data_IF_634097448823
#
_entry.id   IF_634097448823
#
_cell.length_a   1.000
_cell.length_b   1.000
_cell.length_c   1.000
_cell.angle_alpha   90.00
_cell.angle_beta   90.00
_cell.angle_gamma   90.00
#
_symmetry.space_group_name_H-M   'P 1'
#
loop_
_entity.id
_entity.type
_entity.pdbx_description
1 polymer ?
#
# COMPACT_ATOMS: atom_id res chain seq x y z
N UNK A 1 -59.08 11.17 59.82
CA UNK A 1 -59.56 11.19 58.53
C UNK A 1 -59.08 11.49 57.04
N UNK A 2 -59.37 11.79 56.36
CA UNK A 2 -59.37 12.14 54.95
C UNK A 2 -58.66 13.25 54.10
N UNK A 3 -57.78 13.08 53.88
CA UNK A 3 -57.24 13.66 52.45
C UNK A 3 -58.28 14.06 51.00
N UNK A 4 -57.16 14.82 50.24
CA UNK A 4 -57.33 15.57 49.17
C UNK A 4 -58.57 16.22 49.17
N UNK A 5 -57.78 17.92 48.41
CA UNK A 5 -57.89 17.78 46.90
C UNK A 5 -56.38 19.00 46.67
N UNK A 6 -55.94 18.65 45.34
CA UNK A 6 -55.12 19.51 44.90
C UNK A 6 -55.10 21.07 45.09
N UNK A 7 -53.38 21.36 45.22
CA UNK A 7 -52.68 22.80 44.55
C UNK A 7 -51.27 22.62 44.17
N UNK A 8 -51.04 22.59 42.51
CA UNK A 8 -49.75 23.36 42.21
C UNK A 8 -48.12 22.25 42.82
N UNK A 9 -47.84 21.92 41.50
CA UNK A 9 -46.44 21.81 41.30
C UNK A 9 -45.56 23.40 41.68
N UNK A 10 -44.47 22.88 42.73
CA UNK A 10 -43.07 23.71 42.39
C UNK A 10 -42.22 23.13 43.19
N UNK A 11 -41.37 22.49 42.53
CA UNK A 11 -40.16 21.84 41.97
C UNK A 11 -38.66 22.08 43.66
N UNK A 12 -37.52 20.84 43.67
CA UNK A 12 -36.85 22.08 43.83
C UNK A 12 -35.42 21.83 42.53
N UNK A 13 -35.28 22.81 41.79
CA UNK A 13 -34.36 23.25 41.22
C UNK A 13 -33.01 22.15 41.32
N UNK A 14 -32.88 21.85 40.22
CA UNK A 14 -31.18 21.26 39.67
C UNK A 14 -31.10 22.21 38.23
N UNK A 15 -30.30 22.94 38.23
CA UNK A 15 -29.76 23.83 37.32
C UNK A 15 -28.37 23.15 36.27
N UNK A 16 -28.34 22.87 35.44
CA UNK A 16 -27.47 22.31 34.43
C UNK A 16 -27.36 22.70 33.19
N UNK A 17 -27.62 23.89 32.60
CA UNK A 17 -26.99 23.86 30.91
C UNK A 17 -25.98 23.56 30.87
N UNK A 18 -25.14 23.18 29.40
CA UNK A 18 -24.47 24.14 28.52
C UNK A 18 -25.41 23.62 27.25
N UNK A 19 -25.91 24.33 26.36
CA UNK A 19 -25.49 24.74 24.98
C UNK A 19 -25.40 23.06 24.32
N UNK A 20 -25.92 23.45 22.74
CA UNK A 20 -25.86 22.17 21.81
C UNK A 20 -24.78 23.34 21.23
N UNK A 21 -23.39 22.54 21.17
CA UNK A 21 -22.48 23.07 20.08
C UNK A 21 -22.33 21.92 19.11
N UNK A 22 -22.87 22.37 17.94
CA UNK A 22 -22.19 21.89 16.44
C UNK A 22 -21.07 21.89 16.49
N UNK A 23 -20.08 21.03 16.87
CA UNK A 23 -18.83 20.86 16.37
C UNK A 23 -18.63 19.53 16.52
N UNK A 24 -18.64 18.83 15.29
CA UNK A 24 -18.27 17.85 15.02
C UNK A 24 -17.43 17.53 13.15
N UNK A 25 -17.07 18.55 13.03
CA UNK A 25 -15.57 18.73 11.64
C UNK A 25 -14.67 18.90 11.98
N UNK A 26 -14.20 19.10 13.22
CA UNK A 26 -12.72 19.22 13.44
C UNK A 26 -11.66 17.84 14.27
N UNK A 27 -12.70 17.05 14.29
CA UNK A 27 -12.23 15.42 14.60
C UNK A 27 -11.45 14.59 13.41
N UNK A 28 -12.32 14.51 12.13
CA UNK A 28 -11.92 14.14 11.15
C UNK A 28 -10.51 14.87 10.27
N UNK A 29 -10.16 16.31 10.63
CA UNK A 29 -9.32 16.95 10.40
C UNK A 29 -7.43 16.96 10.92
N UNK A 30 -8.04 16.78 12.68
CA UNK A 30 -6.90 16.56 12.78
C UNK A 30 -6.31 14.86 13.41
N UNK A 31 -6.75 14.03 12.73
CA UNK A 31 -6.44 12.78 12.16
C UNK A 31 -5.40 12.63 10.97
N UNK A 32 -5.70 13.86 10.19
CA UNK A 32 -5.02 14.09 8.50
C UNK A 32 -4.07 14.46 8.81
N UNK A 33 -3.84 15.73 9.96
CA UNK A 33 -2.67 16.68 10.03
C UNK A 33 -1.49 16.17 10.87
N UNK A 34 -2.18 14.69 11.37
CA UNK A 34 -0.50 14.13 12.28
C UNK A 34 0.30 13.46 11.53
N UNK A 35 -0.39 13.51 9.92
CA UNK A 35 0.89 12.86 9.07
C UNK A 35 1.62 13.62 7.92
N UNK A 36 1.89 14.99 8.35
CA UNK A 36 2.63 15.84 7.53
C UNK A 36 3.43 16.78 8.78
N UNK A 37 4.21 15.98 9.13
CA UNK A 37 5.50 16.91 9.90
C UNK A 37 6.63 16.77 8.94
N UNK A 38 7.08 17.36 8.04
CA UNK A 38 8.59 17.44 7.34
C UNK A 38 9.27 17.91 8.03
N UNK A 39 9.53 17.46 9.37
CA UNK A 39 10.53 17.78 10.23
C UNK A 39 11.89 16.41 10.93
N UNK A 40 12.26 16.18 9.60
CA UNK A 40 13.54 15.54 9.57
C UNK A 40 14.55 16.70 8.71
N UNK A 41 15.52 17.63 9.19
CA UNK A 41 16.54 18.00 8.24
C UNK A 41 18.20 17.09 8.57
N UNK A 42 17.35 15.82 7.92
CA UNK A 42 18.85 14.83 7.53
C UNK A 42 20.00 15.38 7.42
N UNK A 43 20.50 15.49 8.10
CA UNK A 43 22.11 16.28 7.69
C UNK A 43 22.63 15.44 6.12
N UNK A 44 22.68 15.59 5.41
CA UNK A 44 23.31 14.92 4.00
C UNK A 44 24.85 14.93 4.63
N UNK A 45 24.96 13.73 5.64
CA UNK A 45 25.91 13.07 5.69
C UNK A 45 26.36 12.47 3.58
N UNK A 46 27.26 12.79 3.48
CA UNK A 46 28.07 11.92 2.79
C UNK A 46 28.24 10.64 2.59
N UNK A 47 26.98 9.73 2.55
CA UNK A 47 27.20 8.32 3.01
C UNK A 47 27.91 8.28 1.44
N UNK A 48 28.99 8.19 1.24
CA UNK A 48 29.68 6.82 0.56
C UNK A 48 28.84 5.88 0.46
N UNK A 49 28.08 6.29 -0.76
CA UNK A 49 26.94 4.72 -0.74
C UNK A 49 28.15 3.48 -1.11
N UNK A 50 28.11 3.00 -0.16
CA UNK A 50 28.84 1.74 0.46
C UNK A 50 27.92 0.44 -0.80
N UNK A 51 28.91 0.28 -1.80
CA UNK A 51 28.02 -0.27 -2.75
C UNK A 51 27.90 -1.80 -2.34
N UNK A 52 26.39 -2.29 -2.10
CA UNK A 52 25.69 -3.45 -1.64
C UNK A 52 26.09 -4.17 -2.36
N UNK A 53 26.79 -5.03 -1.86
CA UNK A 53 27.56 -5.93 -2.56
C UNK A 53 26.73 -7.48 -2.79
N UNK A 54 27.17 -7.22 -4.24
CA UNK A 54 25.75 -8.64 -4.97
C UNK A 54 26.94 -9.09 -5.68
N UNK A 55 26.15 -10.39 -5.69
CA UNK A 55 26.40 -11.62 -6.57
C UNK A 55 26.77 -11.18 -7.99
N UNK A 56 27.52 -11.56 -8.86
CA UNK A 56 27.90 -11.56 -10.17
C UNK A 56 26.45 -11.94 -11.37
N UNK A 57 25.85 -12.67 -10.63
CA UNK A 57 25.08 -13.42 -11.72
C UNK A 57 23.71 -12.15 -11.39
N UNK A 58 23.45 -11.84 -10.06
CA UNK A 58 22.65 -10.91 -9.40
C UNK A 58 23.06 -9.49 -10.65
N UNK A 59 23.84 -9.16 -10.41
CA UNK A 59 24.70 -7.94 -11.39
C UNK A 59 23.84 -8.30 -12.77
N UNK A 60 24.53 -9.15 -13.71
CA UNK A 60 24.20 -9.48 -14.65
C UNK A 60 22.12 -9.26 -14.78
N UNK A 61 21.75 -9.82 -13.70
CA UNK A 61 20.13 -9.61 -14.28
C UNK A 61 19.67 -8.33 -13.98
N UNK A 62 20.53 -7.78 -13.03
CA UNK A 62 20.12 -6.37 -12.85
C UNK A 62 20.58 -5.08 -14.02
N UNK A 63 21.81 -5.55 -14.65
CA UNK A 63 22.56 -4.98 -16.18
C UNK A 63 21.45 -4.75 -17.42
N UNK A 64 20.91 -6.41 -17.42
CA UNK A 64 20.17 -6.63 -18.49
C UNK A 64 19.21 -5.70 -18.29
N UNK A 65 18.28 -5.87 -16.99
CA UNK A 65 17.09 -5.38 -16.78
C UNK A 65 17.05 -4.13 -17.37
N UNK A 66 18.06 -3.33 -16.54
CA UNK A 66 18.08 -1.69 -17.14
C UNK A 66 18.19 -1.15 -18.65
N UNK A 67 18.98 -2.11 -18.88
CA UNK A 67 19.18 -1.84 -20.49
C UNK A 67 17.84 -2.15 -21.10
N UNK A 68 16.96 -3.32 -20.53
CA UNK A 68 15.79 -3.40 -21.44
C UNK A 68 14.73 -2.12 -21.27
N UNK A 69 14.63 -1.75 -19.74
CA UNK A 69 14.07 -0.87 -19.59
C UNK A 69 14.18 0.55 -20.13
N UNK A 70 15.66 1.01 -20.92
CA UNK A 70 15.78 2.05 -21.31
C UNK A 70 15.55 1.61 -22.67
N UNK A 71 14.93 0.97 -23.38
CA UNK A 71 14.89 0.43 -24.53
C UNK A 71 13.07 0.86 -24.77
N UNK A 72 12.26 1.20 -23.53
CA UNK A 72 11.30 1.49 -23.07
C UNK A 72 10.78 3.04 -23.33
N UNK A 73 9.91 2.85 -24.84
CA UNK A 73 9.68 4.19 -24.59
C UNK A 73 8.62 4.94 -24.11
N UNK A 74 7.58 4.17 -24.41
CA UNK A 74 6.29 4.60 -23.54
C UNK A 74 6.29 4.41 -21.75
N UNK A 75 5.78 5.25 -21.24
CA UNK A 75 5.35 5.02 -19.98
C UNK A 75 4.38 3.62 -19.46
N UNK A 76 4.07 3.26 -20.31
CA UNK A 76 2.79 1.61 -19.96
C UNK A 76 3.90 0.35 -20.25
N UNK A 77 4.67 0.58 -21.28
CA UNK A 77 5.56 -0.74 -21.72
C UNK A 77 6.70 -0.31 -20.73
N UNK A 78 7.27 0.82 -20.36
CA UNK A 78 8.28 1.14 -18.88
C UNK A 78 7.65 -0.11 -17.57
N UNK A 79 5.74 0.65 -17.24
CA UNK A 79 5.77 -0.11 -16.15
C UNK A 79 5.67 -1.29 -16.47
N UNK A 80 4.65 -1.68 -17.69
CA UNK A 80 4.38 -3.53 -17.67
C UNK A 80 5.33 -4.44 -17.53
N UNK A 81 6.95 -3.80 -18.11
CA UNK A 81 7.87 -4.54 -18.35
C UNK A 81 8.64 -4.30 -17.00
N UNK A 82 8.42 -3.07 -16.37
CA UNK A 82 9.03 -3.53 -14.43
C UNK A 82 8.07 -4.06 -13.60
N UNK A 83 6.63 -4.16 -14.29
CA UNK A 83 5.74 -5.14 -13.14
C UNK A 83 5.61 -6.66 -13.13
N UNK A 84 6.32 -6.93 -14.65
CA UNK A 84 6.17 -8.18 -15.20
C UNK A 84 7.27 -8.68 -14.08
N UNK A 85 8.68 -8.09 -14.73
CA UNK A 85 9.50 -8.50 -14.04
C UNK A 85 9.57 -8.03 -12.42
N UNK A 86 8.92 -7.77 -11.67
CA UNK A 86 8.79 -7.58 -10.07
C UNK A 86 8.20 -8.82 -9.70
N UNK A 87 6.66 -9.38 -10.22
CA UNK A 87 5.96 -10.24 -9.85
C UNK A 87 6.78 -11.70 -10.20
N UNK A 88 7.87 -12.16 -11.23
CA UNK A 88 8.41 -12.91 -11.18
C UNK A 88 9.40 -13.55 -9.98
N UNK A 89 10.07 -11.97 -9.04
CA UNK A 89 10.78 -12.57 -7.94
C UNK A 89 10.09 -12.88 -6.81
N UNK A 90 11.02 -14.17 -5.89
CA UNK A 90 10.47 -14.32 -4.88
C UNK A 90 10.79 -12.84 -3.80
N UNK A 91 10.06 -13.14 -2.98
CA UNK A 91 9.96 -11.49 -1.48
C UNK A 91 11.80 -11.56 -1.46
N UNK A 92 12.51 -12.42 -1.32
CA UNK A 92 13.78 -11.94 -0.79
C UNK A 92 14.64 -11.61 -2.12
N UNK A 93 14.49 -12.21 -3.40
CA UNK A 93 14.96 -11.47 -4.38
C UNK A 93 14.43 -10.01 -4.91
N UNK A 94 13.04 -9.72 -4.75
CA UNK A 94 12.64 -8.27 -4.84
C UNK A 94 13.54 -7.38 -4.50
N UNK A 95 13.72 -7.60 -2.65
CA UNK A 95 14.81 -6.77 -1.89
C UNK A 95 15.82 -6.11 -2.43
N UNK A 96 16.53 -7.50 -2.78
CA UNK A 96 18.60 -7.53 -3.53
C UNK A 96 18.15 -6.25 -5.11
N UNK A 97 17.14 -7.07 -5.97
CA UNK A 97 16.99 -6.59 -6.78
C UNK A 97 16.61 -4.73 -7.27
N UNK A 98 15.44 -4.59 -6.31
CA UNK A 98 14.85 -2.91 -5.97
C UNK A 98 16.55 -2.58 -5.67
N UNK A 99 17.38 -2.92 -4.46
CA UNK A 99 17.96 -2.24 -4.21
C UNK A 99 19.40 -2.06 -4.83
N UNK A 100 19.93 -3.03 -5.84
CA UNK A 100 21.14 -3.21 -6.69
C UNK A 100 20.54 -2.36 -8.04
N UNK A 101 19.10 -2.14 -8.49
CA UNK A 101 19.10 -1.83 -9.74
C UNK A 101 18.48 -0.31 -9.25
N UNK A 102 18.01 0.44 -7.81
CA UNK A 102 18.31 1.80 -7.66
C UNK A 102 19.86 2.41 -7.62
N UNK A 103 20.89 1.30 -7.41
CA UNK A 103 22.14 1.74 -6.92
C UNK A 103 22.79 2.12 -8.22
N UNK A 104 22.73 1.02 -9.46
CA UNK A 104 23.46 0.89 -10.39
C UNK A 104 22.80 2.25 -11.03
N UNK A 105 21.43 2.05 -11.35
CA UNK A 105 20.67 3.66 -11.97
C UNK A 105 21.48 5.02 -11.05
N UNK A 106 21.60 5.30 -10.20
CA UNK A 106 22.00 6.52 -9.25
C UNK A 106 23.31 6.61 -9.51
N UNK A 107 23.90 5.74 -9.84
CA UNK A 107 25.38 5.70 -10.25
C UNK A 107 26.11 6.33 -11.90
N UNK A 108 24.50 6.65 -12.59
CA UNK A 108 24.81 6.39 -13.84
C UNK A 108 24.50 8.00 -14.01
N UNK A 109 25.49 8.80 -15.15
CA UNK A 109 25.29 9.98 -15.20
C UNK A 109 23.95 10.12 -16.62
N UNK A 110 22.88 11.04 -16.47
CA UNK A 110 21.45 10.75 -16.99
C UNK A 110 21.14 12.24 -17.96
N UNK A 111 21.34 12.55 -18.67
CA UNK A 111 21.04 13.17 -19.73
C UNK A 111 20.34 13.28 -20.35
N UNK A 112 18.80 12.62 -20.29
CA UNK A 112 17.43 12.70 -20.65
C UNK A 112 16.57 13.00 -19.20
N UNK A 113 15.53 13.73 -19.68
CA UNK A 113 14.43 14.25 -18.67
C UNK A 113 12.81 13.64 -19.49
N UNK A 114 12.08 12.86 -18.12
CA UNK A 114 12.59 12.54 -16.70
C UNK A 114 14.25 11.58 -17.40
N UNK A 115 14.31 11.40 -16.48
CA UNK A 115 15.52 10.21 -16.07
C UNK A 115 15.33 8.96 -16.14
N UNK A 116 16.24 8.20 -16.44
CA UNK A 116 15.85 6.45 -16.10
C UNK A 116 15.33 5.89 -14.74
N UNK A 117 16.13 7.07 -13.63
CA UNK A 117 16.17 6.45 -12.34
C UNK A 117 15.10 7.18 -12.23
N UNK A 118 14.57 8.77 -12.31
CA UNK A 118 12.84 8.76 -12.22
C UNK A 118 11.64 8.09 -12.46
N UNK A 119 12.04 7.93 -13.75
CA UNK A 119 11.47 6.89 -14.27
C UNK A 119 10.78 5.02 -13.57
N UNK A 120 11.91 4.78 -13.13
CA UNK A 120 12.17 3.59 -12.24
C UNK A 120 11.94 4.08 -10.89
N UNK A 121 11.42 5.07 -10.55
CA UNK A 121 11.16 5.49 -8.92
C UNK A 121 9.96 5.34 -8.95
N UNK A 122 9.49 5.67 -9.99
CA UNK A 122 8.09 6.52 -10.43
C UNK A 122 7.55 4.73 -10.32
N UNK A 123 7.74 4.35 -10.86
CA UNK A 123 7.24 2.91 -11.33
C UNK A 123 7.46 1.85 -9.88
N UNK A 124 8.36 1.59 -9.43
CA UNK A 124 8.58 1.15 -7.98
C UNK A 124 7.38 1.78 -6.89
N UNK A 125 7.09 3.15 -7.14
CA UNK A 125 6.28 3.63 -6.24
C UNK A 125 4.98 3.29 -6.15
N UNK A 126 4.12 2.81 -8.13
CA UNK A 126 3.02 2.65 -8.38
C UNK A 126 3.11 0.99 -8.26
N UNK A 127 4.15 0.12 -8.18
CA UNK A 127 4.09 -1.06 -7.89
C UNK A 127 3.67 -1.50 -6.33
N UNK A 128 4.45 -0.53 -5.62
CA UNK A 128 4.76 -0.31 -4.62
C UNK A 128 2.64 -0.21 -3.60
N UNK A 129 1.97 0.36 -4.43
CA UNK A 129 1.01 0.87 -4.43
C UNK A 129 0.20 -0.26 -4.64
N UNK A 130 0.66 -0.75 -6.13
CA UNK A 130 -0.92 -2.14 -6.26
C UNK A 130 -0.50 -3.25 -5.33
N UNK A 131 0.84 -2.95 -5.29
CA UNK A 131 1.01 -4.93 -3.75
C UNK A 131 0.20 -4.58 -2.67
N UNK A 132 0.47 -2.90 -1.80
CA UNK A 132 -0.14 -2.47 -0.71
C UNK A 132 -2.28 -2.99 -1.07
N UNK A 133 -2.62 -2.35 -2.25
CA UNK A 133 -4.30 -2.50 -2.24
C UNK A 133 -4.71 -3.72 -3.22
N UNK A 134 -3.65 -4.85 -3.05
CA UNK A 134 -3.95 -6.05 -3.95
C UNK A 134 -4.13 -6.95 -2.78
N UNK A 135 -3.31 -6.65 -1.40
CA UNK A 135 -3.18 -7.86 -0.66
C UNK A 135 -4.41 -7.66 0.38
N UNK A 136 -5.41 -7.41 0.89
CA UNK A 136 -6.19 -7.54 0.86
C UNK A 136 -7.54 -8.44 0.28
N UNK A 137 -7.35 -8.10 -0.90
CA UNK A 137 -8.33 -8.69 -1.82
C UNK A 137 -7.44 -10.18 -2.12
N UNK A 138 -6.27 -10.61 -2.15
CA UNK A 138 -5.73 -11.70 -2.32
C UNK A 138 -5.99 -12.42 -1.36
N UNK A 139 -6.20 -11.67 -0.03
CA UNK A 139 -6.42 -12.82 1.49
C UNK A 139 -7.76 -13.25 1.38
N UNK A 140 -8.81 -12.18 0.80
CA UNK A 140 -10.18 -12.92 0.75
C UNK A 140 -10.54 -13.65 0.07
N UNK A 141 -9.68 -13.92 -1.35
CA UNK A 141 -9.66 -14.79 -2.35
C UNK A 141 -9.43 -16.37 -2.04
N UNK A 142 -8.29 -16.27 -1.05
CA UNK A 142 -7.66 -17.40 -0.88
C UNK A 142 -8.43 -17.74 0.70
N UNK A 143 -9.39 -16.96 1.29
CA UNK A 143 -10.11 -17.94 2.28
C UNK A 143 -11.32 -18.48 1.31
N UNK A 144 -11.87 -17.37 0.56
CA UNK A 144 -13.09 -17.94 -0.55
C UNK A 144 -13.10 -19.34 -0.51
N UNK A 145 -11.75 -19.23 -2.02
CA UNK A 145 -11.61 -20.28 -2.46
C UNK A 145 -11.76 -21.92 -1.28
N UNK A 146 -11.12 -21.75 -0.06
CA UNK A 146 -11.05 -22.75 0.64
C UNK A 146 -12.24 -23.07 1.24
N UNK A 147 -13.43 -22.40 0.74
CA UNK A 147 -15.10 -22.57 1.37
C UNK A 147 -16.09 -23.28 0.34
N UNK A 148 -15.33 -23.09 -0.89
CA UNK A 148 -15.54 -23.92 -2.14
C UNK A 148 -15.62 -24.98 -1.67
N UNK A 149 -16.84 -26.27 -1.44
CA UNK A 149 -17.14 -27.39 -1.42
C UNK A 149 -17.83 -27.75 -2.74
N UNK A 150 -16.80 -28.05 -3.36
CA UNK A 150 -17.20 -28.91 -4.41
C UNK A 150 -18.43 -30.21 -4.33
N UNK A 151 -19.90 -30.38 -3.51
CA UNK A 151 -20.70 -30.83 -3.49
C UNK A 151 -20.55 -31.93 -4.67
N UNK A 152 -19.62 -32.55 -4.62
CA UNK A 152 -20.29 -34.09 -5.27
C UNK A 152 -21.00 -34.73 -5.13
N UNK A 153 -22.38 -34.21 -5.66
CA UNK A 153 -23.47 -34.45 -5.74
C UNK A 153 -23.38 -36.16 -6.48
N UNK A 154 -22.92 -37.13 -6.02
CA UNK A 154 -22.64 -38.82 -6.17
C UNK A 154 -24.26 -39.01 -6.04
N UNK A 155 -25.26 -38.61 -6.98
CA UNK A 155 -26.21 -39.12 -7.13
C UNK A 155 -26.36 -39.22 -8.85
N UNK A 156 -26.12 -40.34 -9.25
CA UNK A 156 -26.51 -41.70 -10.82
C UNK A 156 -25.67 -43.03 -10.50
N UNK A 157 -26.35 -43.45 -9.27
CA UNK A 157 -26.98 -44.61 -9.13
C UNK A 157 -27.93 -45.20 -10.42
N UNK A 158 -27.11 -45.06 -11.35
CA UNK A 158 -28.52 -45.57 -12.43
C UNK A 158 -28.74 -46.98 -12.82
N UNK A 159 -29.62 -47.47 -12.12
CA UNK A 159 -30.12 -49.21 -12.22
C UNK A 159 -30.20 -49.25 -13.96
N UNK A 160 -28.82 -50.25 -14.13
CA UNK A 160 -28.70 -51.24 -15.04
C UNK A 160 -29.55 -52.05 -14.96
N UNK A 161 -30.47 -52.20 -16.01
CA UNK A 161 -31.87 -53.23 -16.00
C UNK A 161 -30.68 -55.02 -16.31
#
# INVERSE_FOLDING_TARGET
>A
MTLLVNNLNSSPLLTLTPELTLSSKQDIQQKMTAASNPTSSSTLNDKKTTAIPMSSETKMKIDLFINQLEQKDSEKEFFAYFFKTMIHLSKNEKEEFIAGASQALSSRPDEKVPSLNDRFNKALKRYISISLMSAPISEQLNRNIGQIKLETDDEDDVEII
#
